data_IF_099885955797
#
_entry.id   IF_099885955797
#
_cell.length_a   1.000
_cell.length_b   1.000
_cell.length_c   1.000
_cell.angle_alpha   90.00
_cell.angle_beta   90.00
_cell.angle_gamma   90.00
#
_symmetry.space_group_name_H-M   'P 1'
#
loop_
_entity.id
_entity.type
_entity.pdbx_description
1 polymer ?
#
# COMPACT_ATOMS: atom_id res chain seq x y z
N UNK A 1 7.30 -20.05 5.58
CA UNK A 1 6.08 -19.17 6.21
C UNK A 1 6.00 -18.23 4.98
N UNK A 2 4.45 -18.41 4.80
CA UNK A 2 3.95 -18.05 3.33
C UNK A 2 4.45 -16.39 3.00
N UNK A 3 5.21 -16.68 2.18
CA UNK A 3 5.37 -14.75 1.92
C UNK A 3 4.49 -13.86 1.64
N UNK A 4 3.17 -14.30 1.52
CA UNK A 4 1.96 -13.64 1.33
C UNK A 4 1.45 -12.76 2.59
N UNK A 5 1.61 -13.67 3.92
CA UNK A 5 1.51 -13.17 5.15
C UNK A 5 2.25 -11.80 5.43
N UNK A 6 3.98 -11.83 5.33
CA UNK A 6 4.75 -11.14 5.55
C UNK A 6 4.69 -9.95 4.51
N UNK A 7 4.25 -10.29 3.52
CA UNK A 7 3.95 -8.98 2.37
C UNK A 7 2.75 -8.24 2.81
N UNK A 8 1.91 -8.62 2.90
CA UNK A 8 0.93 -7.89 4.16
C UNK A 8 1.20 -6.70 4.62
N UNK A 9 1.80 -8.14 6.10
CA UNK A 9 2.85 -7.35 7.31
C UNK A 9 3.03 -6.32 7.10
N UNK A 10 4.15 -5.86 5.89
CA UNK A 10 5.35 -4.99 5.27
C UNK A 10 3.97 -3.96 4.61
N UNK A 11 3.12 -4.14 3.86
CA UNK A 11 2.27 -3.04 3.23
C UNK A 11 1.41 -2.49 4.64
N UNK A 12 1.24 -2.99 5.37
CA UNK A 12 0.01 -2.74 6.08
C UNK A 12 1.07 -1.41 7.19
N UNK A 13 2.17 -2.05 7.72
CA UNK A 13 3.33 -1.13 8.33
C UNK A 13 3.63 0.21 7.87
N UNK A 14 4.15 0.11 6.25
CA UNK A 14 4.14 0.94 5.40
C UNK A 14 3.03 2.47 5.32
N UNK A 15 1.37 1.51 5.37
CA UNK A 15 0.61 2.64 5.35
C UNK A 15 0.20 3.52 7.10
N UNK A 16 0.91 2.86 7.68
CA UNK A 16 0.66 3.50 9.36
C UNK A 16 1.25 4.15 9.17
N UNK A 17 2.54 4.26 8.56
CA UNK A 17 3.54 5.58 8.51
C UNK A 17 2.99 6.66 7.81
N UNK A 18 1.94 6.95 7.13
CA UNK A 18 1.37 8.17 6.22
C UNK A 18 0.44 8.22 7.76
N UNK A 19 0.31 10.19 7.47
CA UNK A 19 -0.21 11.28 8.13
C UNK A 19 -1.32 11.05 7.93
N UNK A 20 -2.41 10.89 9.41
CA UNK A 20 -3.34 10.75 9.65
C UNK A 20 -5.03 10.75 9.23
N UNK A 21 -4.51 12.34 8.23
CA UNK A 21 -5.09 13.21 6.73
C UNK A 21 -4.75 12.49 5.38
N UNK A 22 -3.91 11.40 5.50
CA UNK A 22 -3.27 10.91 3.93
C UNK A 22 -4.58 10.52 3.30
N UNK A 23 -5.71 10.41 2.58
CA UNK A 23 -6.05 9.79 1.75
C UNK A 23 -5.69 9.45 0.36
N UNK A 24 -5.76 8.61 0.09
CA UNK A 24 -5.53 7.57 -1.42
C UNK A 24 -6.75 7.69 -2.09
N UNK A 25 -5.96 8.34 -3.52
CA UNK A 25 -7.66 8.21 -4.36
C UNK A 25 -7.27 6.98 -5.27
N UNK A 26 -8.27 5.81 -5.52
CA UNK A 26 -7.72 4.30 -6.64
C UNK A 26 -8.85 4.03 -7.30
N UNK A 27 -8.55 5.21 -8.44
CA UNK A 27 -8.85 5.85 -9.49
C UNK A 27 -10.64 5.86 -9.55
N UNK A 28 -11.74 4.71 -10.06
CA UNK A 28 -12.84 4.68 -10.47
C UNK A 28 -13.01 4.25 -8.84
N UNK A 29 -12.44 3.60 -8.21
CA UNK A 29 -13.07 2.56 -6.88
C UNK A 29 -12.93 3.95 -5.59
N UNK A 30 -12.88 5.07 -5.74
CA UNK A 30 -13.01 5.99 -4.61
C UNK A 30 -12.05 6.89 -3.84
N UNK A 31 -12.22 6.91 -2.60
CA UNK A 31 -10.81 7.40 -2.02
C UNK A 31 -11.20 6.80 -0.75
N UNK A 32 -9.77 6.60 -0.21
CA UNK A 32 -9.94 5.58 1.01
C UNK A 32 -8.65 6.43 2.15
N UNK A 33 -9.24 6.35 3.47
CA UNK A 33 -8.21 6.81 4.77
C UNK A 33 -7.44 5.88 4.55
N UNK A 34 -6.37 5.74 5.22
CA UNK A 34 -5.61 4.85 6.25
C UNK A 34 -6.13 3.89 6.43
N UNK A 35 -6.84 3.97 7.32
CA UNK A 35 -6.99 2.70 8.52
C UNK A 35 -8.04 2.25 7.33
N UNK A 36 -8.84 2.54 6.34
CA UNK A 36 -9.85 1.74 5.18
C UNK A 36 -8.96 0.84 4.25
N UNK A 37 -7.18 1.73 3.55
CA UNK A 37 -6.47 1.02 3.45
C UNK A 37 -6.41 -0.14 4.09
N UNK A 38 -5.50 -0.17 5.82
CA UNK A 38 -5.20 -1.30 6.44
C UNK A 38 -6.29 -2.17 6.22
N UNK A 39 -7.68 -1.89 6.14
CA UNK A 39 -8.80 -2.94 6.19
C UNK A 39 -8.71 -3.93 5.10
N UNK A 40 -8.76 -3.10 3.77
CA UNK A 40 -8.48 -3.90 2.45
C UNK A 40 -6.95 -4.52 2.31
N UNK A 41 -6.32 -4.25 2.64
CA UNK A 41 -5.20 -4.96 2.76
C UNK A 41 -4.99 -6.55 3.56
N UNK A 42 -5.83 -6.30 4.86
CA UNK A 42 -5.95 -7.19 5.57
C UNK A 42 -6.74 -8.39 5.04
N UNK A 43 -7.53 -8.09 4.88
CA UNK A 43 -9.28 -8.59 3.88
C UNK A 43 -8.49 -9.69 2.71
N UNK A 44 -7.74 -8.93 1.66
CA UNK A 44 -6.88 -9.02 0.41
C UNK A 44 -7.82 -9.43 -0.47
N UNK A 45 -9.11 -8.40 -0.32
CA UNK A 45 -9.96 -7.81 -1.29
C UNK A 45 -8.96 -6.98 -3.00
N UNK A 46 -10.14 -7.24 -3.82
CA UNK A 46 -9.57 -6.67 -5.11
C UNK A 46 -8.61 -5.16 -4.63
N UNK A 47 -9.22 -4.34 -4.09
CA UNK A 47 -8.60 -3.04 -3.77
C UNK A 47 -7.56 -3.14 -2.57
N UNK A 48 -7.74 -4.19 -2.21
CA UNK A 48 -6.43 -4.61 -0.83
C UNK A 48 -5.22 -5.31 -1.94
N UNK A 49 -5.48 -5.88 -3.03
CA UNK A 49 -4.11 -6.63 -4.01
C UNK A 49 -3.92 -5.49 -4.55
N UNK A 50 -4.73 -4.36 -4.87
CA UNK A 50 -4.23 -3.38 -5.53
C UNK A 50 -3.26 -2.48 -5.02
N UNK A 51 -3.36 -2.12 -3.94
CA UNK A 51 -2.78 -1.40 -2.84
C UNK A 51 -1.42 -1.91 -2.16
N UNK A 52 -1.66 -3.59 -2.72
CA UNK A 52 -0.25 -4.32 -2.05
C UNK A 52 0.64 -4.12 -3.52
N UNK A 53 -0.16 -4.28 -4.58
CA UNK A 53 0.57 -3.93 -5.95
C UNK A 53 1.50 -2.19 -5.98
N UNK A 54 0.90 -1.38 -5.50
CA UNK A 54 1.60 -0.32 -5.77
C UNK A 54 2.75 -0.31 -4.77
N UNK A 55 2.10 -0.17 -3.45
CA UNK A 55 2.89 0.12 -2.34
C UNK A 55 4.33 -1.02 -2.82
N UNK A 56 4.20 -2.11 -3.31
CA UNK A 56 5.23 -2.79 -3.91
C UNK A 56 6.51 -2.40 -4.30
N UNK A 57 5.53 -1.48 -5.80
CA UNK A 57 6.04 -1.01 -6.74
C UNK A 57 6.97 0.18 -6.09
N UNK A 58 6.10 1.36 -5.18
CA UNK A 58 6.81 2.04 -4.63
C UNK A 58 7.96 1.96 -3.97
N UNK A 59 8.20 0.58 -2.63
CA UNK A 59 9.29 -0.01 -2.35
C UNK A 59 10.15 -0.41 -3.01
N UNK A 60 9.64 -1.06 -4.43
CA UNK A 60 11.12 -1.26 -5.07
C UNK A 60 11.38 -0.15 -5.82
N UNK A 61 10.73 0.82 -6.17
CA UNK A 61 11.24 2.10 -7.19
C UNK A 61 12.30 3.41 -5.84
N UNK A 62 11.86 3.00 -4.30
CA UNK A 62 12.79 3.42 -3.52
C UNK A 62 14.44 2.60 -3.45
N UNK A 63 13.95 1.48 -3.48
CA UNK A 63 15.22 0.56 -3.08
C UNK A 63 16.17 1.08 -4.59
N UNK A 64 15.38 0.75 -5.89
CA UNK A 64 16.92 1.14 -7.13
C UNK A 64 16.78 2.88 -7.85
N UNK A 65 16.39 3.54 -6.43
CA UNK A 65 16.74 5.25 -6.41
C UNK A 65 15.75 5.81 -7.47
N UNK A 66 15.16 4.89 -8.43
CA UNK A 66 14.30 5.82 -9.14
C UNK A 66 13.14 6.97 -8.53
N UNK A 67 12.80 7.16 -7.67
CA UNK A 67 12.30 8.34 -7.19
C UNK A 67 13.06 9.36 -6.49
N UNK A 68 14.48 9.49 -6.68
CA UNK A 68 15.48 10.40 -6.46
C UNK A 68 15.70 11.09 -7.70
N UNK A 69 15.65 10.51 -8.97
CA UNK A 69 16.19 10.82 -10.47
C UNK A 69 15.36 11.62 -10.84
N UNK A 70 15.51 13.16 -11.22
CA UNK A 70 14.76 14.31 -11.48
C UNK A 70 15.72 14.82 -12.48
#
# INVERSE_FOLDING_TARGET
MSNEQEIKQLVMERLKTLPDNAGLSIGAQGEFNRDELISHVQNGDEIGQKIIEVELNFLRGLKEGILYET
#
